data_IF_980760974693
#
_entry.id   IF_980760974693
#
_cell.length_a   1.000
_cell.length_b   1.000
_cell.length_c   1.000
_cell.angle_alpha   90.00
_cell.angle_beta   90.00
_cell.angle_gamma   90.00
#
_symmetry.space_group_name_H-M   'P 1'
#
loop_
_entity.id
_entity.type
_entity.pdbx_description
1 polymer ?
#
# COMPACT_ATOMS: atom_id res chain seq x y z
N UNK A 1 -18.94 -8.06 -8.48
CA UNK A 1 -17.34 -8.45 -7.53
C UNK A 1 -16.56 -9.37 -8.96
N UNK A 2 -15.55 -9.06 -8.98
CA UNK A 2 -14.63 -10.04 -9.87
C UNK A 2 -14.18 -10.72 -8.72
N UNK A 3 -13.57 -12.08 -9.62
CA UNK A 3 -12.84 -13.38 -9.08
C UNK A 3 -11.51 -13.11 -7.86
N UNK A 4 -11.04 -12.02 -8.11
CA UNK A 4 -9.73 -11.30 -7.36
C UNK A 4 -10.38 -10.85 -5.94
N UNK A 5 -11.77 -9.68 -5.93
CA UNK A 5 -12.09 -9.39 -4.64
C UNK A 5 -12.92 -10.50 -3.96
N UNK A 6 -13.33 -11.60 -4.95
CA UNK A 6 -14.10 -12.93 -3.97
C UNK A 6 -12.73 -13.50 -3.45
N UNK A 7 -12.17 -13.95 -3.64
CA UNK A 7 -10.42 -14.68 -2.91
C UNK A 7 -10.37 -13.77 -2.25
N UNK A 8 -10.26 -12.53 -2.30
CA UNK A 8 -9.96 -11.78 -0.65
C UNK A 8 -10.42 -12.26 0.19
N UNK A 9 -11.94 -12.15 0.28
CA UNK A 9 -13.39 -12.69 0.93
C UNK A 9 -13.04 -13.80 1.58
N UNK A 10 -13.25 -14.35 0.46
CA UNK A 10 -12.57 -16.21 0.85
C UNK A 10 -11.42 -16.28 1.79
N UNK A 11 -10.29 -15.81 2.03
CA UNK A 11 -9.09 -15.69 2.69
C UNK A 11 -9.47 -15.27 4.16
N UNK A 12 -10.24 -14.21 4.17
CA UNK A 12 -11.09 -13.70 5.57
C UNK A 12 -11.92 -14.58 5.99
N UNK A 13 -12.79 -15.11 5.22
CA UNK A 13 -14.05 -15.84 5.42
C UNK A 13 -13.18 -17.12 6.14
N UNK A 14 -12.40 -17.65 5.58
CA UNK A 14 -11.75 -18.99 6.07
C UNK A 14 -10.51 -19.03 7.46
N UNK A 15 -10.62 -17.92 7.86
CA UNK A 15 -9.67 -17.66 8.91
C UNK A 15 -10.33 -16.85 10.53
N UNK A 16 -11.56 -15.83 9.95
CA UNK A 16 -12.23 -15.37 11.09
C UNK A 16 -13.74 -16.54 11.01
N UNK A 17 -13.99 -17.09 10.44
CA UNK A 17 -15.44 -18.28 10.29
C UNK A 17 -16.64 -16.78 9.70
N UNK A 18 -16.25 -15.56 9.87
CA UNK A 18 -17.32 -14.65 10.09
C UNK A 18 -17.07 -13.88 9.01
N UNK A 19 -17.69 -13.02 7.81
CA UNK A 19 -17.70 -11.88 7.47
C UNK A 19 -18.73 -10.72 7.75
N UNK A 20 -18.69 -9.51 7.53
CA UNK A 20 -20.06 -8.56 7.50
C UNK A 20 -21.31 -8.99 6.74
N UNK A 21 -22.48 -8.90 7.06
CA UNK A 21 -23.77 -9.43 6.83
C UNK A 21 -23.54 -9.23 5.39
N UNK A 22 -23.35 -8.49 4.79
CA UNK A 22 -23.19 -8.08 2.86
C UNK A 22 -22.41 -8.91 2.28
N UNK A 23 -21.31 -8.98 2.86
CA UNK A 23 -20.29 -9.65 2.36
C UNK A 23 -20.60 -11.20 2.38
N UNK A 24 -20.85 -11.60 3.46
CA UNK A 24 -21.49 -13.15 3.37
C UNK A 24 -22.47 -13.83 2.45
N UNK A 25 -23.50 -12.46 2.41
CA UNK A 25 -24.29 -13.10 1.42
C UNK A 25 -24.20 -13.15 -0.04
N UNK A 26 -23.00 -11.86 -0.08
CA UNK A 26 -22.47 -11.96 -1.95
C UNK A 26 -21.57 -13.22 -1.63
N UNK A 27 -20.85 -13.55 -0.69
CA UNK A 27 -19.77 -14.99 -0.54
C UNK A 27 -20.60 -15.99 -0.97
N UNK A 28 -21.61 -16.29 -0.06
CA UNK A 28 -22.90 -17.86 -0.37
C UNK A 28 -23.50 -17.51 -1.82
N UNK A 29 -23.83 -16.82 -2.24
CA UNK A 29 -24.34 -16.22 -3.59
C UNK A 29 -23.18 -16.89 -4.86
N UNK A 30 -22.42 -16.35 -4.52
CA UNK A 30 -21.10 -16.41 -5.22
C UNK A 30 -20.94 -18.11 -5.21
N UNK A 31 -20.67 -18.62 -3.95
CA UNK A 31 -20.29 -20.25 -3.58
C UNK A 31 -21.17 -20.80 -4.24
N UNK A 32 -22.54 -20.85 -4.31
CA UNK A 32 -23.79 -21.75 -4.57
C UNK A 32 -23.52 -21.85 -6.05
N UNK A 33 -23.09 -20.97 -7.04
CA UNK A 33 -22.70 -20.86 -8.68
C UNK A 33 -21.80 -21.60 -8.92
N UNK A 34 -20.35 -20.87 -8.54
CA UNK A 34 -18.77 -21.62 -8.38
C UNK A 34 -18.39 -22.45 -8.05
N UNK A 35 -17.90 -23.74 -8.71
CA UNK A 35 -17.37 -24.98 -8.19
C UNK A 35 -15.85 -24.76 -7.94
N UNK A 36 -14.72 -23.49 -8.20
CA UNK A 36 -13.62 -23.03 -8.17
C UNK A 36 -13.67 -22.54 -6.71
N UNK A 37 -13.98 -21.65 -6.44
CA UNK A 37 -14.20 -21.06 -5.53
C UNK A 37 -14.74 -21.70 -4.09
N UNK A 38 -15.57 -22.69 -3.91
CA UNK A 38 -16.00 -23.88 -3.51
C UNK A 38 -14.67 -25.07 -3.16
N UNK A 39 -13.92 -24.94 -3.83
CA UNK A 39 -12.88 -25.96 -3.69
C UNK A 39 -11.78 -25.45 -2.77
N UNK A 40 -11.43 -24.04 -3.53
CA UNK A 40 -10.16 -23.26 -2.92
C UNK A 40 -10.71 -22.86 -1.73
N UNK A 41 -11.83 -22.53 -1.06
CA UNK A 41 -12.33 -22.48 0.42
C UNK A 41 -12.23 -23.62 1.14
N UNK A 42 -12.62 -25.06 0.20
CA UNK A 42 -12.35 -26.24 0.84
C UNK A 42 -10.53 -26.29 1.54
N UNK A 43 -9.76 -25.94 0.51
CA UNK A 43 -8.41 -26.23 0.55
C UNK A 43 -8.34 -25.30 1.65
N UNK A 44 -8.60 -23.77 1.73
CA UNK A 44 -7.80 -23.01 2.81
C UNK A 44 -8.18 -23.46 4.26
N UNK A 45 -9.60 -24.22 4.20
CA UNK A 45 -10.20 -24.66 5.43
C UNK A 45 -9.66 -25.84 5.98
N UNK A 46 -8.54 -26.25 5.12
CA UNK A 46 -7.89 -27.38 5.28
C UNK A 46 -6.29 -27.29 5.75
N UNK A 47 -6.22 -26.47 4.99
CA UNK A 47 -4.48 -25.51 5.48
C UNK A 47 -4.87 -25.08 6.83
N UNK A 48 -6.05 -24.33 7.53
CA UNK A 48 -5.95 -23.43 8.51
C UNK A 48 -6.61 -24.99 9.69
N UNK A 49 -6.97 -25.65 9.59
CA UNK A 49 -7.12 -26.94 10.05
C UNK A 49 -5.69 -27.45 10.81
N UNK A 50 -5.25 -28.22 9.61
CA UNK A 50 -3.62 -28.28 9.94
C UNK A 50 -3.00 -27.22 10.58
N UNK A 51 -2.78 -26.17 10.24
CA UNK A 51 -1.87 -25.43 11.17
C UNK A 51 -2.80 -25.28 12.90
N UNK A 52 -4.08 -25.31 13.16
CA UNK A 52 -4.21 -25.62 14.18
C UNK A 52 -3.96 -26.67 15.01
N UNK A 53 -4.11 -27.66 14.35
CA UNK A 53 -3.27 -29.01 14.82
C UNK A 53 -2.52 -29.11 14.78
N UNK A 54 -1.46 -28.01 14.36
CA UNK A 54 -0.08 -28.60 14.43
C UNK A 54 0.85 -28.11 15.67
N UNK A 55 1.20 -29.74 16.04
CA UNK A 55 2.36 -29.70 17.25
C UNK A 55 2.97 -28.28 17.60
N UNK A 56 2.83 -27.99 18.61
CA UNK A 56 3.20 -26.33 18.61
C UNK A 56 4.24 -27.32 19.82
N UNK A 57 5.31 -27.06 19.13
CA UNK A 57 6.61 -27.54 20.24
C UNK A 57 7.12 -26.67 21.53
N UNK A 58 6.52 -27.27 22.57
CA UNK A 58 6.87 -26.15 23.83
C UNK A 58 8.31 -25.85 23.60
N UNK A 59 8.60 -24.42 23.34
CA UNK A 59 9.72 -23.76 23.25
C UNK A 59 10.25 -23.80 24.80
N UNK A 60 11.53 -23.92 24.88
CA UNK A 60 12.07 -23.92 26.52
C UNK A 60 11.92 -22.89 27.24
N UNK A 61 11.46 -22.34 28.33
CA UNK A 61 11.45 -21.37 29.21
C UNK A 61 12.26 -20.41 29.21
N UNK A 62 13.68 -20.97 29.29
CA UNK A 62 15.09 -20.20 29.17
C UNK A 62 14.83 -19.40 27.78
N UNK A 63 14.49 -20.00 26.92
CA UNK A 63 14.69 -19.55 25.13
C UNK A 63 13.39 -18.58 24.95
N UNK A 64 12.53 -18.98 25.31
CA UNK A 64 11.76 -18.08 25.20
C UNK A 64 12.08 -16.79 25.92
N UNK A 65 12.44 -16.76 27.49
CA UNK A 65 13.03 -15.58 27.91
C UNK A 65 13.71 -14.79 27.69
N UNK A 66 15.18 -15.51 26.69
CA UNK A 66 16.15 -15.25 26.02
C UNK A 66 15.47 -14.49 24.88
N UNK A 67 14.87 -14.51 23.75
CA UNK A 67 14.00 -14.45 22.72
C UNK A 67 13.19 -13.00 23.33
N UNK A 68 12.40 -12.66 24.49
CA UNK A 68 11.15 -11.95 24.25
C UNK A 68 12.81 -10.81 25.21
N UNK A 69 13.88 -10.96 26.07
CA UNK A 69 14.44 -10.01 26.09
C UNK A 69 15.25 -9.09 24.79
N UNK A 70 16.05 -10.01 23.90
CA UNK A 70 16.44 -9.32 22.72
C UNK A 70 15.50 -8.72 21.66
N UNK A 71 13.92 -9.19 22.03
CA UNK A 71 12.83 -8.42 20.98
C UNK A 71 13.00 -6.76 22.03
N UNK A 72 12.90 -7.10 23.36
CA UNK A 72 12.39 -5.73 24.31
C UNK A 72 13.63 -4.61 23.66
N UNK A 73 14.96 -5.05 23.64
CA UNK A 73 16.30 -4.20 23.28
C UNK A 73 16.35 -3.83 21.99
N UNK A 74 15.58 -4.94 21.29
CA UNK A 74 15.34 -4.45 19.55
C UNK A 74 14.34 -3.22 19.72
N UNK A 75 13.42 -3.27 20.54
CA UNK A 75 12.42 -2.42 20.25
C UNK A 75 12.43 -1.05 20.61
N UNK A 76 13.57 -1.22 22.42
CA UNK A 76 13.91 -0.04 22.48
C UNK A 76 14.95 0.83 21.98
N UNK A 77 15.59 0.29 21.20
CA UNK A 77 16.49 0.50 20.56
C UNK A 77 16.29 0.96 19.18
N UNK A 78 15.18 0.72 18.23
CA UNK A 78 14.55 1.29 17.55
C UNK A 78 14.00 2.69 17.70
N UNK A 79 14.83 3.87 16.97
CA UNK A 79 14.39 5.25 17.27
C UNK A 79 13.05 5.27 17.07
N UNK A 80 12.36 5.95 16.82
CA UNK A 80 10.87 6.69 17.04
C UNK A 80 10.72 6.65 15.55
N UNK A 81 9.90 5.82 14.95
CA UNK A 81 10.01 5.36 13.89
C UNK A 81 9.50 6.30 13.47
N UNK A 82 10.70 7.15 12.41
CA UNK A 82 10.68 8.51 11.50
C UNK A 82 9.73 7.63 10.71
N UNK A 83 8.70 8.48 10.17
CA UNK A 83 7.41 7.59 9.33
C UNK A 83 8.78 7.73 7.93
N UNK A 84 8.08 6.34 7.67
CA UNK A 84 9.16 6.10 6.31
C UNK A 84 9.12 7.25 5.20
N UNK A 85 10.53 7.70 4.92
CA UNK A 85 10.65 8.37 3.84
C UNK A 85 9.50 8.40 2.44
N UNK A 86 8.71 7.21 1.96
CA UNK A 86 7.84 6.99 1.47
C UNK A 86 6.46 8.04 1.74
N UNK A 87 6.63 8.35 2.92
CA UNK A 87 5.01 8.73 3.22
C UNK A 87 4.82 10.23 3.53
N UNK A 88 6.10 10.94 3.76
CA UNK A 88 6.13 12.09 3.94
C UNK A 88 6.35 13.47 3.03
N UNK A 89 7.16 12.69 2.12
CA UNK A 89 7.42 13.31 0.70
C UNK A 89 6.30 13.55 -0.13
N UNK A 90 5.46 13.03 -0.46
CA UNK A 90 4.01 13.24 -0.68
C UNK A 90 3.24 14.23 -0.14
N UNK A 91 3.25 14.44 1.43
CA UNK A 91 2.40 15.23 2.28
C UNK A 91 2.92 16.27 1.88
N UNK A 92 4.40 16.27 2.06
CA UNK A 92 5.34 17.82 1.87
C UNK A 92 4.85 18.39 0.57
N UNK A 93 4.72 18.13 -0.53
CA UNK A 93 4.53 17.74 -1.70
C UNK A 93 3.26 18.44 -2.18
N UNK A 94 2.27 17.77 -1.81
CA UNK A 94 0.52 18.50 -1.60
C UNK A 94 0.48 19.77 -0.84
N UNK A 95 1.12 19.60 0.06
CA UNK A 95 1.22 20.78 1.51
C UNK A 95 1.69 22.19 0.85
N UNK A 96 3.05 22.03 -0.33
CA UNK A 96 3.22 22.93 -0.59
C UNK A 96 3.08 23.38 -2.04
N UNK A 97 2.21 22.80 -2.56
CA UNK A 97 1.86 22.73 -4.06
C UNK A 97 0.24 23.37 -3.35
N UNK A 98 -0.27 23.16 -2.73
CA UNK A 98 -1.79 24.07 -1.72
C UNK A 98 -1.33 24.91 -1.52
N UNK A 99 -0.43 25.89 -0.47
CA UNK A 99 0.09 26.17 -0.58
C UNK A 99 0.43 27.42 -1.42
N UNK A 100 1.27 26.71 -2.45
CA UNK A 100 1.76 27.87 -3.46
C UNK A 100 -0.56 28.11 -4.58
N UNK A 101 -0.54 27.44 -4.86
CA UNK A 101 -2.03 27.54 -4.94
C UNK A 101 -2.85 28.45 -4.59
N UNK A 102 -3.31 28.49 -3.22
CA UNK A 102 -3.56 29.54 -2.60
C UNK A 102 -2.64 31.21 -2.29
N UNK A 103 -1.53 31.15 -2.29
CA UNK A 103 -1.00 32.60 -2.75
C UNK A 103 -0.71 32.90 -4.14
N UNK A 104 -0.50 31.85 -5.53
CA UNK A 104 -1.20 32.56 -6.75
C UNK A 104 -2.39 32.73 -7.36
N UNK A 105 -3.62 32.07 -5.85
CA UNK A 105 -4.74 32.19 -5.99
C UNK A 105 -4.92 33.75 -6.66
N UNK A 106 -5.97 34.58 -7.75
CA UNK A 106 -5.76 35.92 -8.08
C UNK A 106 -6.93 36.14 -7.43
N UNK A 107 -6.78 37.46 -6.09
CA UNK A 107 -7.76 38.03 -5.30
C UNK A 107 -8.52 38.18 -6.15
N UNK A 108 -10.03 37.41 -6.02
CA UNK A 108 -10.98 37.53 -6.84
C UNK A 108 -11.46 38.86 -6.64
N UNK A 109 -11.20 39.80 -8.28
CA UNK A 109 -11.66 41.26 -7.84
C UNK A 109 -12.79 41.20 -7.71
N UNK A 110 -13.34 42.29 -6.45
CA UNK A 110 -14.51 42.55 -5.98
C UNK A 110 -15.30 42.55 -7.40
N UNK A 111 -16.52 42.26 -7.51
CA UNK A 111 -18.00 42.30 -8.21
C UNK A 111 -18.12 43.50 -8.64
N UNK A 112 -17.75 44.59 -9.01
CA UNK A 112 -18.01 45.94 -9.75
C UNK A 112 -18.72 45.93 -10.98
N UNK A 113 -19.84 46.14 -10.72
CA UNK A 113 -20.85 45.99 -11.74
C UNK A 113 -20.60 46.91 -13.25
N UNK A 114 -20.63 46.27 -13.96
CA UNK A 114 -19.87 46.85 -15.37
C UNK A 114 -20.67 48.02 -15.91
N UNK A 115 -19.81 49.24 -16.00
CA UNK A 115 -20.28 50.34 -16.81
C UNK A 115 -20.44 50.08 -18.40
N UNK A 116 -22.42 49.88 -19.30
CA UNK A 116 -22.44 49.10 -20.16
C UNK A 116 -21.31 49.82 -21.46
N UNK A 117 -20.48 50.76 -21.38
CA UNK A 117 -19.73 51.59 -22.65
C UNK A 117 -18.54 50.89 -23.18
N UNK A 118 -17.86 50.32 -22.20
CA UNK A 118 -16.56 49.87 -22.52
C UNK A 118 -16.56 48.49 -22.91
N UNK A 119 -17.20 47.38 -23.18
CA UNK A 119 -17.36 46.17 -22.80
C UNK A 119 -16.66 45.25 -24.30
N UNK A 120 -16.57 46.33 -25.39
CA UNK A 120 -16.08 45.36 -26.95
C UNK A 120 -15.07 45.67 -26.80
N UNK A 121 -14.06 46.44 -25.97
CA UNK A 121 -12.33 46.33 -26.40
C UNK A 121 -11.34 45.50 -25.23
N UNK A 122 -12.25 44.84 -24.11
CA UNK A 122 -11.60 44.58 -23.44
C UNK A 122 -11.64 43.00 -23.10
N UNK A 123 -12.68 42.45 -23.97
CA UNK A 123 -13.07 41.39 -23.58
C UNK A 123 -12.34 40.28 -24.55
N UNK A 124 -11.39 40.67 -26.11
CA UNK A 124 -10.13 40.52 -26.49
C UNK A 124 -8.86 40.40 -25.97
N UNK A 125 -8.41 41.60 -24.58
CA UNK A 125 -6.96 41.19 -24.14
C UNK A 125 -7.25 40.30 -23.23
N UNK A 126 -8.03 39.93 -22.52
CA UNK A 126 -8.32 39.25 -21.45
C UNK A 126 -8.66 37.75 -22.00
N UNK A 127 -9.08 37.20 -22.75
CA UNK A 127 -9.12 36.22 -23.35
C UNK A 127 -7.47 35.23 -23.79
N UNK A 128 -6.80 36.14 -24.18
CA UNK A 128 -6.06 35.73 -24.64
C UNK A 128 -4.66 35.51 -23.55
N UNK A 129 -4.49 36.09 -22.74
CA UNK A 129 -4.00 35.97 -21.35
C UNK A 129 -4.06 34.55 -20.86
N UNK A 130 -5.29 34.63 -20.20
CA UNK A 130 -5.74 33.50 -19.75
C UNK A 130 -6.00 31.89 -20.32
N UNK A 131 -5.96 31.97 -21.90
CA UNK A 131 -5.39 30.37 -22.37
C UNK A 131 -3.95 30.54 -22.27
N UNK A 132 -3.29 31.46 -22.37
CA UNK A 132 -1.38 31.45 -21.97
C UNK A 132 -1.22 30.95 -20.77
N UNK A 133 -1.94 31.25 -19.28
CA UNK A 133 -1.32 30.86 -18.63
C UNK A 133 -2.32 29.38 -18.12
N UNK A 134 -3.36 28.88 -18.64
CA UNK A 134 -3.97 28.01 -18.59
C UNK A 134 -3.01 26.64 -19.49
N UNK A 135 -2.07 27.10 -20.44
CA UNK A 135 -0.90 26.27 -21.04
C UNK A 135 0.27 26.05 -20.31
N UNK A 136 0.70 27.40 -19.39
CA UNK A 136 1.98 27.36 -18.94
C UNK A 136 1.41 26.13 -17.48
N UNK A 137 0.34 26.00 -16.93
CA UNK A 137 0.39 25.47 -15.70
C UNK A 137 -0.52 24.49 -15.85
N UNK A 138 -0.75 23.78 -17.19
CA UNK A 138 -1.03 22.01 -17.89
C UNK A 138 0.31 21.81 -18.04
N UNK A 139 1.77 22.35 -18.86
CA UNK A 139 2.51 22.02 -18.73
C UNK A 139 3.42 21.91 -18.03
N UNK A 140 3.35 22.60 -16.52
CA UNK A 140 3.85 22.47 -15.19
C UNK A 140 3.43 21.34 -14.74
N UNK A 141 2.16 21.19 -14.58
CA UNK A 141 1.16 19.73 -14.05
C UNK A 141 1.86 18.62 -14.70
N UNK A 142 2.13 18.65 -15.93
CA UNK A 142 2.81 17.53 -16.73
C UNK A 142 4.02 17.37 -16.20
N UNK A 143 4.53 17.69 -16.51
CA UNK A 143 6.11 18.27 -16.24
C UNK A 143 6.42 17.58 -14.74
N UNK A 144 5.60 18.60 -14.03
CA UNK A 144 5.71 17.63 -12.62
C UNK A 144 5.33 16.06 -12.35
N UNK A 145 4.44 16.15 -12.54
CA UNK A 145 4.01 14.91 -13.28
C UNK A 145 4.87 13.56 -13.49
N UNK A 146 5.82 13.59 -14.71
CA UNK A 146 6.21 13.00 -15.26
C UNK A 146 7.69 12.86 -14.32
N UNK A 147 8.16 13.72 -13.70
CA UNK A 147 9.27 13.93 -12.82
C UNK A 147 8.75 12.91 -11.53
N UNK A 148 7.62 13.15 -11.00
CA UNK A 148 7.60 12.02 -10.11
C UNK A 148 7.16 11.11 -10.46
N UNK A 149 6.90 10.39 -11.67
CA UNK A 149 6.63 9.30 -12.14
C UNK A 149 8.20 8.48 -12.30
N UNK A 150 9.19 9.32 -12.72
CA UNK A 150 10.86 8.32 -13.39
C UNK A 150 11.14 8.48 -11.76
N UNK A 151 10.74 9.74 -10.32
CA UNK A 151 11.38 8.99 -9.33
C UNK A 151 10.69 7.80 -8.92
N UNK A 152 9.15 7.51 -8.74
CA UNK A 152 8.98 6.66 -8.01
C UNK A 152 9.08 5.17 -8.63
N UNK A 153 9.27 4.71 -10.17
CA UNK A 153 9.64 4.16 -11.10
C UNK A 153 11.53 3.92 -10.69
N UNK A 154 11.96 4.97 -10.46
CA UNK A 154 13.74 4.67 -10.05
C UNK A 154 13.84 3.57 -8.13
N UNK A 155 13.00 4.54 -7.90
CA UNK A 155 12.82 4.03 -5.98
C UNK A 155 12.03 2.71 -6.37
N UNK A 156 11.20 2.05 -7.09
CA UNK A 156 10.90 0.79 -7.61
C UNK A 156 11.58 -0.20 -7.88
N UNK A 157 13.33 0.35 -8.78
CA UNK A 157 14.19 -0.35 -9.11
C UNK A 157 15.51 -0.16 -7.99
N UNK A 158 15.17 0.64 -7.50
CA UNK A 158 16.29 0.53 -6.07
C UNK A 158 16.46 -0.97 -5.21
N UNK A 159 17.51 -1.84 -5.57
CA UNK A 159 17.51 -3.02 -4.93
C UNK A 159 18.15 -3.10 -3.50
N UNK A 160 17.66 -2.38 -3.15
CA UNK A 160 17.52 -2.15 -1.62
C UNK A 160 16.70 -3.11 -0.18
N UNK A 161 15.81 -3.12 -0.65
CA UNK A 161 14.58 -4.39 -0.12
C UNK A 161 15.32 -5.44 0.68
N UNK A 162 15.49 -5.80 1.91
CA UNK A 162 16.01 -6.84 2.19
C UNK A 162 16.41 -8.34 1.29
N UNK A 163 17.53 -8.29 1.07
CA UNK A 163 18.46 -9.61 0.58
C UNK A 163 17.75 -10.73 0.04
N UNK A 164 16.82 -10.63 -0.72
CA UNK A 164 16.20 -12.13 -0.73
C UNK A 164 16.95 -13.50 -1.06
N UNK A 165 18.73 -13.06 -1.54
CA UNK A 165 19.44 -13.84 -1.39
C UNK A 165 19.70 -14.41 0.10
N UNK A 166 19.76 -13.44 1.03
CA UNK A 166 19.67 -13.94 2.87
C UNK A 166 18.80 -14.83 2.62
N UNK A 167 17.32 -14.57 2.64
CA UNK A 167 16.41 -15.38 2.94
C UNK A 167 16.64 -17.08 2.25
N UNK A 168 16.79 -16.79 0.92
CA UNK A 168 17.02 -18.06 0.02
C UNK A 168 18.85 -18.80 0.92
N UNK A 169 19.44 -18.34 1.42
CA UNK A 169 20.58 -18.51 2.06
C UNK A 169 20.60 -19.34 3.40
N UNK A 170 19.12 -18.58 4.20
CA UNK A 170 19.06 -19.26 5.48
C UNK A 170 18.00 -20.45 5.35
N UNK A 171 17.03 -20.38 4.22
CA UNK A 171 16.11 -21.03 3.82
C UNK A 171 16.97 -22.90 3.54
N UNK A 172 18.46 -22.44 2.57
CA UNK A 172 19.12 -23.70 2.27
C UNK A 172 19.85 -24.20 3.27
N UNK A 173 20.53 -23.25 4.09
CA UNK A 173 21.26 -23.54 5.67
C UNK A 173 19.98 -24.33 6.22
N UNK A 174 18.67 -24.25 6.44
CA UNK A 174 17.77 -24.41 7.43
C UNK A 174 18.05 -25.83 7.29
N UNK A 175 17.24 -26.01 5.28
CA UNK A 175 16.92 -27.75 4.85
C UNK A 175 18.24 -28.46 5.38
N UNK A 176 19.61 -28.31 5.15
CA UNK A 176 20.99 -28.70 5.45
C UNK A 176 20.53 -29.66 6.88
N UNK A 177 20.45 -28.38 8.06
CA UNK A 177 20.32 -28.86 8.98
C UNK A 177 19.00 -30.32 9.66
N UNK A 178 17.98 -30.01 8.38
CA UNK A 178 16.70 -30.98 8.87
C UNK A 178 17.70 -32.40 7.92
N UNK A 179 17.82 -32.14 7.44
CA UNK A 179 18.51 -33.56 6.21
C UNK A 179 20.06 -34.01 7.26
N UNK A 180 20.60 -33.38 7.69
CA UNK A 180 21.22 -34.06 9.09
C UNK A 180 21.24 -33.97 10.14
N UNK A 181 20.11 -33.96 10.57
CA UNK A 181 19.31 -34.67 11.78
C UNK A 181 18.59 -35.84 11.54
N UNK A 182 17.72 -36.31 10.49
CA UNK A 182 17.65 -37.50 9.94
C UNK A 182 18.44 -38.68 9.36
N UNK A 183 19.61 -37.99 9.53
CA UNK A 183 21.00 -39.07 9.03
C UNK A 183 21.82 -39.66 10.11
N UNK A 184 21.72 -38.86 11.56
CA UNK A 184 22.21 -39.16 12.82
C UNK A 184 21.49 -40.01 13.81
N UNK A 185 19.63 -39.79 13.64
CA UNK A 185 18.92 -40.10 14.65
C UNK A 185 18.54 -41.60 14.38
N UNK A 186 19.59 -42.93 13.87
CA UNK A 186 19.41 -44.25 13.88
C UNK A 186 20.43 -45.02 13.70
#
# INVERSE_FOLDING_TARGET
MSHEEIRELLAEFAVEGHLDQVHEEILKRHLACCAKCRLELAHLRRVEYALRTWPLERVDAPLHARLMAMLATAYRESPPAMPSWPIWVPLVTIALAMGLALLLAPAMPALSLPDPTTEFAQATASAHGRDALLAIWIGAAVALAGAGLTTALSQAVQPGHPDLQSVRRRAAEAAEHIRQFATHGR
#
